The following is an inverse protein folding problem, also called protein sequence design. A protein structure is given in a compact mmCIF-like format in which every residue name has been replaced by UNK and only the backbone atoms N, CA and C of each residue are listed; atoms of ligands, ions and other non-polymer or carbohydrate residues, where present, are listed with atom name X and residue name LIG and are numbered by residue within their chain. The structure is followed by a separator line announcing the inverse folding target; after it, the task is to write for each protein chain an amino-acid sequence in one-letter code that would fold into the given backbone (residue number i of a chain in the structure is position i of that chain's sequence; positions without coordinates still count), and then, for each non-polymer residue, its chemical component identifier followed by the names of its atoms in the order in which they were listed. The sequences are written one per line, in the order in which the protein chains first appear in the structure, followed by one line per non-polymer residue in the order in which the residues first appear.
data_IF_551216062043
#
_entry.id   IF_551216062043
#
_cell.length_a   1.000
_cell.length_b   1.000
_cell.length_c   1.000
_cell.angle_alpha   90.00
_cell.angle_beta   90.00
_cell.angle_gamma   90.00
#
_symmetry.space_group_name_H-M   'P 1'
#
loop_
_entity.id
_entity.type
_entity.pdbx_description
1 polymer ?
#
# COMPACT_ATOMS: atom_id res chain seq x y z
N UNK A 1 2.37 -26.13 10.27
CA UNK A 1 1.48 -25.55 9.88
C UNK A 1 1.10 -26.77 8.56
N UNK A 2 -0.52 -26.47 8.37
CA UNK A 2 -1.17 -27.02 7.39
C UNK A 2 -1.52 -26.55 6.05
N UNK A 3 -0.71 -26.54 5.16
CA UNK A 3 -1.06 -25.43 3.89
C UNK A 3 -2.01 -26.29 3.06
N UNK A 4 -2.56 -27.23 3.11
CA UNK A 4 -3.68 -27.58 2.39
C UNK A 4 -4.87 -27.07 2.39
N UNK A 5 -5.44 -26.64 1.06
CA UNK A 5 -6.93 -26.04 1.39
C UNK A 5 -8.15 -26.66 1.96
N UNK A 6 -8.89 -26.29 2.59
CA UNK A 6 -9.66 -26.99 3.32
C UNK A 6 -11.14 -27.13 2.10
N UNK A 7 -11.87 -28.05 2.20
CA UNK A 7 -12.66 -28.33 1.68
C UNK A 7 -13.94 -27.18 1.38
N UNK A 8 -13.85 -26.07 2.76
CA UNK A 8 -14.44 -24.79 2.59
C UNK A 8 -13.63 -23.63 1.65
N UNK A 9 -12.59 -23.63 1.29
CA UNK A 9 -11.17 -23.23 1.04
C UNK A 9 -11.02 -23.39 -0.42
N UNK A 10 -11.21 -24.90 -1.14
CA UNK A 10 -11.60 -25.34 -2.35
C UNK A 10 -12.55 -24.46 -2.94
N UNK A 11 -14.36 -24.61 -1.96
CA UNK A 11 -14.93 -24.26 -2.59
C UNK A 11 -15.20 -22.54 -2.77
N UNK A 12 -14.47 -21.62 -2.27
CA UNK A 12 -14.17 -20.12 -2.15
C UNK A 12 -13.73 -20.27 -3.17
N UNK A 13 -12.63 -20.70 -3.70
CA UNK A 13 -11.65 -20.86 -4.41
C UNK A 13 -12.35 -20.90 -6.30
N UNK A 14 -13.43 -22.16 -5.91
CA UNK A 14 -13.41 -22.20 -7.42
C UNK A 14 -15.33 -20.97 -7.69
N UNK A 15 -15.79 -20.25 -6.67
CA UNK A 15 -16.11 -19.27 -6.46
C UNK A 15 -15.27 -18.39 -7.05
N UNK A 16 -14.41 -17.63 -6.87
CA UNK A 16 -13.99 -16.45 -7.37
C UNK A 16 -12.88 -16.81 -8.49
N UNK A 17 -12.54 -18.25 -8.68
CA UNK A 17 -12.32 -18.34 -10.20
C UNK A 17 -12.94 -18.34 -11.30
N UNK A 18 -14.07 -19.03 -11.07
CA UNK A 18 -15.50 -18.59 -12.01
C UNK A 18 -15.51 -16.83 -12.00
N UNK A 19 -15.80 -16.44 -11.11
CA UNK A 19 -15.86 -15.00 -11.15
C UNK A 19 -14.85 -14.52 -11.55
N UNK A 20 -13.80 -14.37 -11.49
CA UNK A 20 -12.74 -13.28 -12.25
C UNK A 20 -12.86 -13.79 -13.98
N UNK A 21 -13.28 -15.17 -14.05
CA UNK A 21 -13.34 -16.04 -15.37
C UNK A 21 -14.11 -14.83 -15.89
N UNK A 22 -15.00 -15.05 -15.64
CA UNK A 22 -16.60 -14.38 -16.24
C UNK A 22 -16.56 -12.82 -16.29
N UNK A 23 -15.56 -12.19 -15.71
CA UNK A 23 -15.76 -10.61 -15.75
C UNK A 23 -14.26 -10.22 -15.81
N UNK A 24 -13.02 -11.13 -15.94
CA UNK A 24 -11.91 -10.16 -16.88
C UNK A 24 -12.03 -10.49 -18.35
N UNK A 25 -12.81 -9.90 -18.97
CA UNK A 25 -13.35 -9.94 -20.20
C UNK A 25 -12.82 -8.47 -20.86
N UNK A 26 -12.95 -8.61 -21.93
CA UNK A 26 -12.44 -7.02 -23.07
C UNK A 26 -11.75 -6.11 -22.77
N UNK A 27 -12.43 -4.83 -22.39
CA UNK A 27 -11.01 -4.06 -22.15
C UNK A 27 -10.36 -4.80 -19.87
N UNK A 28 -10.53 -4.94 -19.71
CA UNK A 28 -10.75 -5.33 -18.15
C UNK A 28 -9.06 -6.61 -18.63
N UNK A 29 -9.71 -7.38 -19.28
CA UNK A 29 -8.86 -8.17 -19.74
C UNK A 29 -7.46 -7.74 -20.56
N UNK A 30 -8.12 -6.88 -21.49
CA UNK A 30 -6.70 -6.16 -22.32
C UNK A 30 -6.11 -5.07 -21.43
N UNK A 31 -6.04 -4.68 -20.19
CA UNK A 31 -5.13 -4.66 -18.94
C UNK A 31 -4.33 -5.44 -18.48
N UNK A 32 -4.02 -6.61 -18.88
CA UNK A 32 -3.43 -7.91 -18.70
C UNK A 32 -2.73 -7.79 -17.60
N UNK A 33 -3.56 -7.73 -16.18
CA UNK A 33 -3.04 -7.63 -14.78
C UNK A 33 -1.83 -5.87 -14.80
N UNK A 34 -2.00 -5.11 -15.58
CA UNK A 34 -1.15 -3.67 -14.94
C UNK A 34 -1.97 -3.33 -14.41
N UNK A 35 -1.14 -1.93 -13.70
CA UNK A 35 -1.13 -1.26 -13.04
C UNK A 35 -1.21 -1.66 -11.26
N UNK A 36 -0.36 -1.79 -11.14
CA UNK A 36 0.27 -1.94 -9.74
C UNK A 36 1.66 -0.77 -9.66
N UNK A 37 2.61 -1.11 -8.51
CA UNK A 37 3.47 -0.22 -8.07
C UNK A 37 4.31 -0.21 -8.78
N UNK A 38 4.84 1.13 -9.17
CA UNK A 38 5.41 1.90 -9.89
C UNK A 38 4.56 1.89 -11.84
N UNK A 39 3.49 1.62 -11.94
CA UNK A 39 2.25 1.79 -12.65
C UNK A 39 1.08 2.16 -12.89
N UNK A 40 0.94 2.94 -11.66
CA UNK A 40 -0.75 3.10 -10.75
C UNK A 40 -1.25 3.91 -11.70
N UNK A 41 -0.54 4.63 -12.57
CA UNK A 41 -1.55 5.76 -13.58
C UNK A 41 -2.15 4.68 -14.87
N UNK A 42 -1.46 3.87 -15.13
CA UNK A 42 -1.85 2.90 -16.13
C UNK A 42 -3.67 2.73 -16.18
N UNK A 43 -4.25 2.69 -17.56
CA UNK A 43 -5.61 2.50 -17.38
C UNK A 43 -6.08 2.58 -16.22
N UNK A 44 -6.38 3.86 -15.56
CA UNK A 44 -6.84 4.50 -14.01
C UNK A 44 -8.18 4.51 -14.27
N UNK A 45 -9.03 4.74 -15.48
CA UNK A 45 -10.05 5.00 -15.72
C UNK A 45 -10.88 3.58 -15.74
N UNK A 46 -10.45 2.92 -16.31
CA UNK A 46 -11.04 1.70 -16.83
C UNK A 46 -10.73 0.37 -15.57
N UNK A 47 -9.69 1.04 -14.62
CA UNK A 47 -9.24 0.35 -13.47
C UNK A 47 -10.15 0.55 -11.95
N UNK A 48 -10.53 1.83 -12.62
CA UNK A 48 -11.86 2.41 -11.69
C UNK A 48 -13.75 1.89 -11.46
N UNK A 49 -13.48 1.80 -12.86
CA UNK A 49 -14.82 0.84 -13.52
C UNK A 49 -15.09 -0.46 -13.10
N UNK A 50 -13.20 -1.13 -13.24
CA UNK A 50 -13.32 -2.55 -12.28
C UNK A 50 -13.45 -2.58 -10.86
N UNK A 51 -13.21 -1.47 -10.47
CA UNK A 51 -13.55 -1.51 -9.03
C UNK A 51 -15.29 -1.29 -8.35
N UNK A 52 -15.83 -0.53 -9.22
CA UNK A 52 -16.99 -0.87 -9.24
C UNK A 52 -17.32 -1.89 -9.36
N UNK A 53 -17.29 -2.91 -10.90
CA UNK A 53 -17.53 -4.19 -10.65
C UNK A 53 -17.52 -5.10 -9.66
N UNK A 54 -16.01 -4.89 -9.06
CA UNK A 54 -15.83 -5.72 -8.35
C UNK A 54 -16.87 -5.38 -6.74
N UNK A 55 -16.92 -4.00 -6.29
CA UNK A 55 -17.90 -3.78 -5.44
C UNK A 55 -19.02 -4.18 -5.83
N UNK A 56 -19.84 -4.17 -6.61
CA UNK A 56 -21.64 -4.56 -7.24
C UNK A 56 -21.84 -5.84 -6.67
N UNK A 57 -20.64 -6.83 -6.67
CA UNK A 57 -20.98 -8.45 -6.51
C UNK A 57 -20.15 -8.76 -4.95
N UNK A 58 -19.76 -7.63 -4.02
CA UNK A 58 -18.89 -7.89 -3.20
C UNK A 58 -17.69 -8.23 -3.01
N UNK A 59 -16.84 -8.03 -4.12
CA UNK A 59 -15.62 -8.28 -3.85
C UNK A 59 -14.51 -7.29 -3.49
N UNK A 60 -14.95 -6.30 -3.26
CA UNK A 60 -14.40 -5.04 -2.90
C UNK A 60 -14.09 -5.27 -0.80
N UNK A 61 -13.07 -5.01 -0.29
CA UNK A 61 -13.38 -5.11 1.38
C UNK A 61 -13.87 -6.47 2.24
N UNK A 62 -13.05 -7.11 1.20
CA UNK A 62 -13.52 -8.91 1.55
C UNK A 62 -13.06 -8.79 2.91
N UNK A 63 -12.52 -8.64 3.79
CA UNK A 63 -11.74 -8.96 5.13
C UNK A 63 -12.36 -8.48 5.97
N UNK A 64 -13.09 -6.85 5.80
CA UNK A 64 -14.28 -6.14 7.05
C UNK A 64 -15.08 -6.72 7.47
N UNK A 65 -15.53 -6.51 8.93
CA UNK A 65 -17.13 -7.44 9.59
C UNK A 65 -17.94 -6.48 8.61
N UNK A 66 -18.97 -7.87 8.53
CA UNK A 66 -20.62 -7.82 7.77
C UNK A 66 -21.10 -6.64 7.82
N UNK A 67 -21.23 -5.92 9.02
CA UNK A 67 -22.08 -4.74 9.49
C UNK A 67 -21.35 -3.90 9.20
N UNK A 68 -20.28 -4.00 8.35
CA UNK A 68 -19.56 -2.80 7.83
C UNK A 68 -19.76 -2.90 6.24
N UNK A 69 -20.27 -3.80 5.58
CA UNK A 69 -20.32 -4.12 4.32
C UNK A 69 -19.75 -5.23 3.69
N UNK A 70 -18.36 -5.50 4.17
CA UNK A 70 -17.59 -6.90 3.90
C UNK A 70 -18.42 -7.98 3.96
N UNK A 71 -17.36 -8.93 3.40
CA UNK A 71 -18.03 -10.22 3.63
C UNK A 71 -17.34 -11.18 4.79
N UNK A 72 -16.49 -10.23 5.74
CA UNK A 72 -16.04 -11.18 6.97
C UNK A 72 -15.04 -11.98 6.99
N UNK A 73 -14.38 -12.22 5.83
CA UNK A 73 -13.69 -13.02 5.03
C UNK A 73 -12.76 -13.60 5.91
N UNK A 74 -12.09 -14.72 6.07
CA UNK A 74 -11.53 -15.27 7.05
C UNK A 74 -9.89 -14.88 5.86
N UNK A 75 -8.54 -15.17 7.02
CA UNK A 75 -7.21 -14.33 6.57
C UNK A 75 -6.48 -15.82 4.86
N UNK A 76 -7.92 -17.01 5.29
CA UNK A 76 -7.33 -17.89 4.32
C UNK A 76 -8.27 -17.70 3.00
N UNK A 77 -9.30 -17.01 2.61
CA UNK A 77 -10.12 -16.81 1.99
C UNK A 77 -9.59 -15.39 1.22
N UNK A 78 -9.35 -14.28 2.41
CA UNK A 78 -8.35 -13.51 1.22
C UNK A 78 -6.96 -13.86 0.53
N UNK A 79 -6.60 -14.51 1.09
CA UNK A 79 -5.40 -15.48 0.33
C UNK A 79 -5.74 -16.04 -1.04
N UNK A 80 -6.92 -16.62 -0.96
CA UNK A 80 -7.22 -17.20 -2.03
C UNK A 80 -7.55 -16.22 -3.37
N UNK A 81 -8.09 -15.35 -2.67
CA UNK A 81 -9.12 -14.11 -3.39
C UNK A 81 -7.55 -13.42 -4.09
N UNK A 82 -6.78 -13.15 -3.25
CA UNK A 82 -5.41 -12.96 -3.92
C UNK A 82 -4.72 -13.60 -5.30
N UNK A 83 -4.25 -14.49 -4.62
CA UNK A 83 -3.92 -15.71 -5.63
C UNK A 83 -4.72 -15.82 -7.16
N UNK A 84 -6.08 -15.70 -6.79
CA UNK A 84 -6.90 -16.24 -7.94
C UNK A 84 -6.95 -14.42 -8.97
N UNK A 85 -6.95 -13.49 -8.05
CA UNK A 85 -7.19 -12.50 -9.15
C UNK A 85 -5.75 -12.51 -9.61
N UNK A 86 -4.66 -12.21 -9.15
CA UNK A 86 -3.35 -12.26 -9.71
C UNK A 86 -3.50 -13.69 -11.14
N UNK A 87 -3.31 -14.68 -10.85
CA UNK A 87 -3.87 -15.71 -11.92
C UNK A 87 -4.59 -15.27 -12.91
N UNK A 88 -5.61 -14.71 -13.04
CA UNK A 88 -7.09 -14.15 -13.74
C UNK A 88 -5.88 -12.84 -14.53
N UNK A 89 -4.69 -12.36 -14.13
CA UNK A 89 -4.21 -11.00 -14.75
C UNK A 89 -5.71 -9.88 -14.60
N UNK A 90 -6.18 -9.95 -13.43
CA UNK A 90 -7.45 -8.75 -13.17
C UNK A 90 -6.57 -7.35 -12.90
N UNK A 91 -7.75 -6.78 -13.52
CA UNK A 91 -7.10 -5.28 -13.63
C UNK A 91 -6.74 -5.22 -12.11
N UNK A 92 -5.30 -4.20 -11.79
CA UNK A 92 -4.91 -3.63 -10.49
C UNK A 92 -5.64 -2.71 -9.67
N UNK A 93 -6.00 -3.03 -8.53
CA UNK A 93 -6.91 -2.05 -7.82
C UNK A 93 -6.51 -0.92 -7.40
N UNK A 94 -7.76 0.36 -7.74
CA UNK A 94 -7.30 1.67 -7.18
C UNK A 94 -7.69 2.10 -5.66
N UNK A 95 -8.40 1.27 -5.19
CA UNK A 95 -8.77 1.58 -3.95
C UNK A 95 -8.30 1.36 -2.54
N UNK A 96 -6.77 0.89 -2.84
CA UNK A 96 -6.07 -0.13 -1.67
C UNK A 96 -5.92 0.77 -0.56
N UNK A 97 -6.00 1.87 -0.60
CA UNK A 97 -5.96 3.02 0.14
C UNK A 97 -7.22 3.24 1.07
N UNK A 98 -7.97 3.39 0.35
CA UNK A 98 -9.54 2.82 1.47
C UNK A 98 -10.00 1.91 1.79
N UNK A 99 -9.59 1.07 1.05
CA UNK A 99 -9.86 -0.29 1.63
C UNK A 99 -9.17 -0.72 2.82
N UNK A 100 -7.93 -0.70 2.74
CA UNK A 100 -6.56 -1.29 3.58
C UNK A 100 -6.38 -0.81 4.75
N UNK A 101 -6.23 0.74 4.74
CA UNK A 101 -5.66 1.71 5.46
C UNK A 101 -7.11 2.39 6.30
N UNK A 102 -7.58 3.31 5.15
CA UNK A 102 -8.36 4.12 5.92
C UNK A 102 -9.85 3.80 6.50
N UNK A 103 -10.04 2.88 6.08
CA UNK A 103 -11.62 2.11 6.20
C UNK A 103 -11.37 1.28 7.46
N UNK A 104 -10.55 0.15 7.82
CA UNK A 104 -10.16 -0.62 8.90
C UNK A 104 -9.96 0.60 10.12
N UNK A 105 -9.19 1.84 10.12
CA UNK A 105 -9.02 3.21 10.85
C UNK A 105 -10.29 3.62 11.50
N UNK A 106 -11.17 3.42 10.49
CA UNK A 106 -12.61 4.55 10.57
C UNK A 106 -13.36 3.13 11.38
N UNK A 107 -13.19 1.87 10.94
CA UNK A 107 -14.09 0.80 11.53
C UNK A 107 -13.36 0.99 13.28
N UNK A 108 -12.48 1.20 13.55
CA UNK A 108 -12.05 0.85 14.49
C UNK A 108 -12.20 2.31 15.57
N UNK A 109 -11.95 3.77 15.15
CA UNK A 109 -11.60 4.69 15.54
C UNK A 109 -12.85 5.62 15.60
N UNK A 110 -13.63 5.57 14.11
CA UNK A 110 -14.44 6.35 13.60
C UNK A 110 -16.18 6.46 14.81
N UNK A 111 -16.78 7.57 14.72
CA UNK A 111 -18.01 7.59 15.52
C UNK A 111 -19.01 6.71 14.33
N UNK A 112 -20.08 6.26 14.95
CA UNK A 112 -21.03 5.64 14.47
C UNK A 112 -21.36 6.64 13.19
N UNK A 113 -21.34 8.18 12.99
CA UNK A 113 -21.84 9.19 12.15
C UNK A 113 -20.74 8.89 10.81
N UNK A 114 -19.30 9.16 11.49
CA UNK A 114 -18.22 8.93 10.72
C UNK A 114 -18.19 7.43 9.58
N UNK A 115 -18.56 6.59 10.59
CA UNK A 115 -18.66 4.77 9.80
C UNK A 115 -19.75 5.08 8.58
N UNK A 116 -20.94 5.73 8.79
CA UNK A 116 -22.09 6.02 8.09
C UNK A 116 -21.67 6.72 7.78
N UNK A 117 -20.90 7.56 6.79
CA UNK A 117 -20.57 8.62 5.70
C UNK A 117 -19.70 8.09 4.74
N UNK A 118 -18.53 7.31 6.07
CA UNK A 118 -17.38 7.41 4.44
C UNK A 118 -16.82 5.80 4.20
N UNK A 119 -17.43 4.82 4.87
CA UNK A 119 -17.20 3.30 4.84
C UNK A 119 -18.25 2.93 3.39
N UNK A 120 -19.40 3.27 3.18
CA UNK A 120 -19.80 2.40 2.37
C UNK A 120 -19.27 2.96 0.57
N UNK A 121 -18.87 4.60 0.59
CA UNK A 121 -18.82 4.85 -0.71
C UNK A 121 -16.28 4.24 -1.19
N UNK A 122 -16.49 3.90 0.34
CA UNK A 122 -15.21 3.17 -0.06
C UNK A 122 -15.26 2.06 -0.26
N UNK A 123 -16.48 1.19 -0.17
CA UNK A 123 -16.72 -0.04 -0.28
C UNK A 123 -16.81 -0.07 -1.69
N UNK A 124 -17.78 0.87 -1.80
CA UNK A 124 -18.48 1.16 -4.03
C UNK A 124 -17.58 1.31 -4.17
N UNK A 125 -16.29 1.90 -3.85
CA UNK A 125 -15.06 2.09 -4.97
C UNK A 125 -15.50 3.61 -5.74
N UNK A 126 -16.58 4.34 -5.07
CA UNK A 126 -16.68 5.91 -5.37
C UNK A 126 -15.85 6.68 -4.74
N UNK A 127 -15.60 6.74 -3.88
CA UNK A 127 -14.69 8.10 -3.01
C UNK A 127 -13.23 7.32 -2.87
N UNK A 128 -12.69 7.58 -3.42
CA UNK A 128 -11.02 7.53 -3.34
C UNK A 128 -10.03 8.24 -1.90
N UNK A 129 -9.17 7.78 -1.59
CA UNK A 129 -8.39 8.46 -0.77
C UNK A 129 -6.90 8.39 -0.85
N UNK A 130 -6.44 9.45 -0.30
CA UNK A 130 -4.88 9.67 -0.52
C UNK A 130 -4.17 9.69 1.01
N UNK A 131 -2.95 9.36 1.38
CA UNK A 131 -2.36 9.39 2.71
C UNK A 131 -1.07 10.80 3.11
N UNK A 132 -2.00 11.74 3.74
CA UNK A 132 -1.01 12.99 4.22
C UNK A 132 -0.30 12.76 5.11
N UNK A 133 0.96 11.69 5.28
CA UNK A 133 1.99 11.88 6.28
C UNK A 133 2.79 11.87 6.29
N UNK A 134 3.54 12.34 5.46
CA UNK A 134 5.27 12.55 5.14
C UNK A 134 5.20 13.78 4.55
N UNK A 135 6.49 14.98 5.06
CA UNK A 135 6.66 16.39 5.15
C UNK A 135 7.92 15.87 4.50
N UNK A 136 8.11 17.21 3.74
CA UNK A 136 9.75 16.96 2.85
C UNK A 136 10.94 17.44 4.34
N UNK A 137 10.37 17.39 5.54
CA UNK A 137 11.64 16.90 6.72
C UNK A 137 11.16 16.45 7.49
N UNK A 138 9.48 15.30 7.32
CA UNK A 138 9.52 14.45 8.17
C UNK A 138 8.94 13.02 7.46
N UNK A 139 9.65 12.59 7.42
CA UNK A 139 9.71 11.05 6.64
C UNK A 139 9.81 9.49 7.90
N UNK A 140 10.74 9.50 7.87
CA UNK A 140 11.15 8.27 8.72
C UNK A 140 11.00 9.04 10.33
N UNK A 141 10.86 10.25 10.68
CA UNK A 141 10.73 11.15 11.82
C UNK A 141 9.29 11.74 11.60
N UNK A 142 8.51 10.64 11.54
CA UNK A 142 7.04 11.26 11.06
C UNK A 142 6.29 12.48 12.69
N UNK A 143 6.86 11.58 13.72
CA UNK A 143 6.24 12.53 15.01
C UNK A 143 6.91 13.66 14.99
N UNK A 144 7.74 14.49 13.97
CA UNK A 144 8.43 15.73 13.42
C UNK A 144 7.27 16.82 12.58
N UNK A 145 6.09 16.14 11.86
CA UNK A 145 5.37 16.76 11.33
C UNK A 145 4.88 18.06 11.67
N UNK A 146 4.73 19.44 10.72
CA UNK A 146 5.03 20.80 10.80
C UNK A 146 3.63 21.23 10.24
N UNK A 147 3.12 20.40 9.83
CA UNK A 147 1.61 20.80 8.96
C UNK A 147 0.33 20.79 10.15
N UNK A 148 -0.02 22.23 10.00
CA UNK A 148 -1.28 22.59 11.21
C UNK A 148 -2.69 22.50 10.96
N UNK A 149 -2.94 22.04 11.78
CA UNK A 149 -4.84 22.21 11.53
C UNK A 149 -5.28 23.51 13.18
N UNK A 150 -6.07 24.46 12.60
CA UNK A 150 -6.40 25.26 13.74
C UNK A 150 -8.28 25.59 13.34
N UNK A 151 -8.99 25.09 14.39
CA UNK A 151 -10.42 25.59 14.89
C UNK A 151 -10.82 26.89 14.17
N UNK A 152 -11.60 27.08 13.30
CA UNK A 152 -12.21 28.26 13.51
C UNK A 152 -13.54 28.06 13.92
N UNK A 153 -13.60 28.77 15.03
CA UNK A 153 -14.66 28.89 16.19
C UNK A 153 -15.89 29.32 15.54
N UNK A 154 -15.94 30.15 14.19
CA UNK A 154 -17.17 30.81 14.05
C UNK A 154 -17.76 30.01 12.96
N UNK A 155 -16.56 29.07 12.24
CA UNK A 155 -17.50 28.25 11.19
C UNK A 155 -17.45 26.93 11.40
N UNK A 156 -16.91 26.64 12.65
CA UNK A 156 -16.88 25.31 13.20
C UNK A 156 -15.91 24.12 12.43
N UNK A 157 -15.15 24.91 11.48
CA UNK A 157 -14.32 23.93 10.75
C UNK A 157 -12.48 24.37 11.12
N UNK A 158 -11.82 23.11 10.41
CA UNK A 158 -10.44 23.47 11.15
C UNK A 158 -10.06 23.55 10.00
N UNK A 159 -9.78 24.92 9.66
CA UNK A 159 -8.20 24.80 8.74
C UNK A 159 -6.82 24.64 8.62
N UNK A 160 -6.87 23.76 7.57
CA UNK A 160 -5.75 23.29 7.39
C UNK A 160 -3.95 24.00 6.48
N UNK A 161 -3.16 24.20 7.27
CA UNK A 161 -2.32 24.87 6.63
C UNK A 161 -0.16 23.78 6.51
N UNK A 162 0.19 23.15 5.74
CA UNK A 162 0.99 22.84 5.18
C UNK A 162 1.31 22.36 4.01
N UNK A 163 2.61 21.32 3.96
CA UNK A 163 3.12 20.61 2.94
C UNK A 163 2.96 19.01 3.10
N UNK A 164 2.14 18.28 2.39
CA UNK A 164 2.66 17.09 2.15
C UNK A 164 3.00 16.62 0.99
N UNK A 165 4.51 15.26 1.18
CA UNK A 165 4.88 15.00 -0.11
C UNK A 165 4.84 13.36 0.39
N UNK A 166 5.07 12.84 -0.65
CA UNK A 166 4.68 10.95 -1.43
C UNK A 166 3.72 10.82 -1.25
N UNK A 167 2.32 11.75 -1.23
CA UNK A 167 1.18 11.59 -1.24
C UNK A 167 0.96 10.36 -2.56
N UNK A 168 0.36 9.24 -1.77
CA UNK A 168 0.21 8.57 -3.23
C UNK A 168 -1.31 8.46 -4.25
N UNK A 169 -1.43 8.75 -5.19
CA UNK A 169 -2.85 9.23 -6.11
C UNK A 169 -3.62 10.21 -5.43
N UNK A 170 -3.00 11.09 -4.98
CA UNK A 170 -3.53 12.13 -4.64
C UNK A 170 -4.06 13.13 -5.90
N UNK A 171 -3.78 13.69 -6.84
CA UNK A 171 -4.27 13.69 -7.79
C UNK A 171 -5.43 12.94 -8.53
N UNK A 172 -5.93 12.02 -8.14
CA UNK A 172 -7.19 10.93 -8.34
C UNK A 172 -7.96 10.97 -7.09
N UNK A 173 -7.55 11.07 -5.98
CA UNK A 173 -8.27 10.92 -4.59
C UNK A 173 -9.27 12.23 -4.41
N UNK A 174 -10.60 11.85 -3.36
CA UNK A 174 -11.38 12.87 -3.18
C UNK A 174 -10.92 13.18 -1.66
N UNK A 175 -10.63 12.25 -0.92
CA UNK A 175 -10.57 12.53 0.29
C UNK A 175 -9.00 12.53 0.60
N UNK A 176 -8.10 13.05 1.74
CA UNK A 176 -7.25 13.13 2.26
C UNK A 176 -7.01 12.83 3.75
N UNK A 177 -6.79 11.52 4.45
CA UNK A 177 -6.18 11.57 5.58
C UNK A 177 -4.95 12.15 6.50
N UNK A 178 -4.91 12.92 6.99
CA UNK A 178 -3.88 13.95 7.13
C UNK A 178 -3.63 13.92 8.67
N UNK A 179 -2.01 13.39 9.11
CA UNK A 179 -1.58 13.30 10.48
C UNK A 179 -1.26 15.48 10.55
N UNK A 180 -1.76 15.90 11.29
CA UNK A 180 -1.06 17.47 11.40
C UNK A 180 -1.35 17.49 12.99
N UNK A 181 -1.19 19.40 13.53
CA UNK A 181 -0.32 19.73 14.43
C UNK A 181 -1.88 20.15 15.07
N UNK A 182 -2.56 20.31 15.83
CA UNK A 182 -3.97 20.61 16.24
C UNK A 182 -3.13 21.67 18.00
N UNK A 183 -2.20 20.98 18.27
CA UNK A 183 -2.01 22.18 19.75
C UNK A 183 -0.83 23.09 19.47
N UNK A 184 -0.98 24.19 19.27
CA UNK A 184 0.26 24.82 19.45
C UNK A 184 1.27 24.79 20.33
N UNK A 185 2.42 24.99 19.57
CA UNK A 185 3.79 24.17 20.95
C UNK A 185 4.17 23.40 21.17
N UNK A 186 2.91 22.71 20.88
CA UNK A 186 3.55 20.72 21.00
C UNK A 186 4.61 20.53 20.62
N UNK A 187 5.65 19.21 20.93
CA UNK A 187 6.91 18.96 20.07
C UNK A 187 6.36 17.33 20.05
N UNK A 188 6.91 16.62 18.72
CA UNK A 188 6.99 15.41 18.45
C UNK A 188 5.82 15.06 18.44
N UNK A 189 5.39 13.54 19.14
CA UNK A 189 4.25 12.87 19.15
C UNK A 189 2.77 13.65 20.14
N UNK A 190 3.24 14.80 20.83
CA UNK A 190 2.27 14.97 21.45
C UNK A 190 1.43 16.26 20.29
N UNK A 191 0.24 16.73 20.64
CA UNK A 191 -0.98 17.39 19.89
C UNK A 191 -0.63 17.52 18.50
N UNK A 192 -0.84 16.11 18.18
CA UNK A 192 -1.27 15.85 16.80
C UNK A 192 -2.42 15.06 16.91
N UNK A 193 -3.33 15.62 15.77
CA UNK A 193 -4.20 14.65 15.58
C UNK A 193 -4.47 14.24 13.92
N UNK A 194 -5.53 13.72 13.54
CA UNK A 194 -5.94 12.60 12.33
C UNK A 194 -7.15 13.35 11.89
N UNK A 195 -6.78 14.45 11.03
CA UNK A 195 -8.14 14.22 9.75
C UNK A 195 -8.44 14.23 8.62
N UNK A 196 -9.45 13.62 8.49
CA UNK A 196 -10.00 13.20 7.01
C UNK A 196 -10.78 14.99 5.82
N UNK A 197 -10.07 15.05 5.24
CA UNK A 197 -10.11 16.31 4.41
C UNK A 197 -10.02 16.18 2.71
N UNK A 198 -11.51 16.75 2.43
CA UNK A 198 -12.02 16.89 1.30
C UNK A 198 -11.33 17.44 0.16
N UNK A 199 -10.15 16.80 -0.60
CA UNK A 199 -9.70 17.47 -1.60
C UNK A 199 -9.85 18.17 -2.66
N UNK A 200 -10.98 18.04 -3.37
CA UNK A 200 -11.72 19.14 -4.28
C UNK A 200 -12.04 20.44 -3.47
N UNK A 201 -11.26 21.25 -3.52
CA UNK A 201 -11.77 22.56 -2.41
C UNK A 201 -10.73 23.82 -2.82
N UNK A 202 -10.99 24.87 -2.57
CA UNK A 202 -10.14 26.10 -2.92
C UNK A 202 -9.15 25.91 -1.10
N UNK A 203 -7.77 26.08 -1.57
CA UNK A 203 -6.39 25.96 -0.65
C UNK A 203 -5.61 24.45 -0.79
N UNK A 204 -6.53 23.47 -1.77
CA UNK A 204 -5.76 22.36 -1.92
C UNK A 204 -4.67 22.63 -2.96
N UNK A 205 -3.65 22.47 -3.37
CA UNK A 205 -2.98 22.17 -4.65
C UNK A 205 -1.86 20.91 -4.10
N UNK A 206 -2.19 20.19 -5.71
CA UNK A 206 -1.56 18.78 -5.89
C UNK A 206 -0.63 18.51 -7.06
N UNK A 207 0.64 18.81 -6.29
CA UNK A 207 1.42 18.68 -7.65
C UNK A 207 2.25 17.23 -7.79
N UNK A 208 1.87 16.53 -9.13
CA UNK A 208 2.20 14.90 -9.23
C UNK A 208 4.24 15.45 -9.48
N UNK A 209 5.24 14.58 -8.75
CA UNK A 209 6.01 14.30 -8.61
C UNK A 209 6.88 12.97 -10.34
N UNK A 210 7.57 13.71 -10.50
CA UNK A 210 7.79 12.41 -11.82
C UNK A 210 9.00 11.84 -11.19
N UNK A 211 8.83 10.69 -11.26
CA UNK A 211 9.90 9.43 -10.62
C UNK A 211 10.52 8.81 -11.95
N UNK A 212 11.52 8.03 -11.36
CA UNK A 212 12.67 7.34 -12.18
C UNK A 212 11.71 6.30 -13.36
N UNK A 213 10.58 5.82 -13.17
CA UNK A 213 9.67 5.58 -13.74
C UNK A 213 9.49 5.55 -14.71
N UNK A 214 9.06 7.79 -14.94
CA UNK A 214 8.61 8.38 -15.69
C UNK A 214 7.04 8.88 -15.03
N UNK A 215 6.36 7.68 -14.14
CA UNK A 215 5.25 7.70 -14.19
C UNK A 215 4.92 8.50 -12.57
N UNK A 216 3.91 9.31 -12.58
CA UNK A 216 3.92 10.48 -11.52
C UNK A 216 2.83 10.01 -10.22
N UNK A 217 2.65 8.61 -9.96
CA UNK A 217 1.84 8.70 -8.69
C UNK A 217 2.02 9.14 -7.30
N UNK A 218 2.66 9.37 -7.01
CA UNK A 218 3.21 10.24 -5.77
C UNK A 218 3.19 11.72 -6.61
N UNK A 219 2.68 12.28 -5.04
CA UNK A 219 2.40 13.84 -5.34
C UNK A 219 3.13 15.13 -4.06
N UNK A 220 3.12 15.90 -4.40
CA UNK A 220 3.27 17.06 -3.42
C UNK A 220 2.05 17.84 -2.94
N UNK A 221 1.47 17.60 -1.71
CA UNK A 221 0.10 18.15 -1.39
C UNK A 221 0.10 19.56 -0.63
N UNK A 222 -0.32 20.36 -1.19
CA UNK A 222 0.11 21.92 -0.59
C UNK A 222 -1.50 22.19 0.12
N UNK A 223 -1.65 22.27 1.76
CA UNK A 223 -2.51 22.89 1.96
C UNK A 223 -2.50 24.49 2.46
N UNK A 224 -3.34 25.22 2.24
CA UNK A 224 -3.41 26.50 2.07
C UNK A 224 -4.74 26.84 2.39
N UNK A 225 -5.07 26.77 4.11
CA UNK A 225 -6.52 27.24 4.24
C UNK A 225 -7.46 26.39 4.01
N UNK A 226 -7.18 25.03 3.63
CA UNK A 226 -7.71 24.05 3.25
C UNK A 226 -8.70 23.74 4.59
N UNK A 227 -10.17 23.51 4.28
CA UNK A 227 -10.80 23.63 5.67
C UNK A 227 -11.49 21.63 5.66
N UNK A 228 -11.86 21.71 6.43
CA UNK A 228 -13.09 20.55 6.71
C UNK A 228 -13.43 20.57 8.11
N UNK A 229 -14.92 20.23 8.38
CA UNK A 229 -16.03 19.47 9.21
C UNK A 229 -15.37 19.16 10.72
N UNK A 230 -15.64 20.00 11.75
CA UNK A 230 -15.03 19.77 13.37
C UNK A 230 -14.96 18.18 13.64
N UNK A 231 -16.14 17.44 13.22
CA UNK A 231 -16.50 16.38 13.72
C UNK A 231 -15.34 15.49 12.13
N UNK A 232 -14.68 16.10 11.20
CA UNK A 232 -13.72 15.27 10.54
C UNK A 232 -12.69 14.94 11.33
N UNK A 233 -12.62 14.92 12.50
CA UNK A 233 -11.57 14.22 13.52
C UNK A 233 -11.32 12.95 13.58
N UNK A 234 -10.06 11.83 13.31
CA UNK A 234 -10.62 10.72 13.72
C UNK A 234 -10.00 10.18 15.18
N UNK A 235 -10.72 9.50 15.58
CA UNK A 235 -10.76 9.68 16.88
C UNK A 235 -10.62 10.88 18.06
N UNK A 236 -9.57 11.48 18.86
CA UNK A 236 -9.95 12.58 19.86
C UNK A 236 -8.81 13.26 19.04
N UNK A 237 -9.32 14.57 19.71
CA UNK A 237 -8.39 15.75 19.33
C UNK A 237 -7.21 15.17 20.02
N UNK A 238 -5.99 15.43 19.43
CA UNK A 238 -4.45 15.54 20.06
C UNK A 238 -4.12 13.54 20.34
N UNK A 239 -5.20 12.66 19.30
CA UNK A 239 -4.85 11.38 19.94
C UNK A 239 -3.96 11.14 18.30
N UNK A 240 -3.83 11.96 17.02
CA UNK A 240 -3.60 11.42 16.15
C UNK A 240 -2.72 10.33 15.98
N UNK A 241 -1.27 10.76 16.73
CA UNK A 241 -0.31 9.93 16.98
C UNK A 241 -0.57 8.20 17.16
N UNK A 242 -1.72 8.22 18.10
CA UNK A 242 -2.03 6.47 18.19
C UNK A 242 -2.65 6.30 16.85
N UNK A 243 -3.82 6.80 16.56
CA UNK A 243 -4.23 6.75 15.30
C UNK A 243 -3.65 6.44 14.34
N UNK A 244 -2.78 7.02 13.82
CA UNK A 244 -1.54 6.90 12.74
C UNK A 244 -0.87 5.65 12.55
N UNK A 245 -0.47 5.43 14.02
CA UNK A 245 0.77 3.89 14.30
C UNK A 245 -0.74 3.16 13.72
N UNK A 246 -2.12 3.19 14.42
CA UNK A 246 -2.62 2.03 14.10
C UNK A 246 -3.03 1.98 12.59
N UNK A 247 -3.06 2.67 11.98
CA UNK A 247 -3.34 2.81 10.26
C UNK A 247 -2.23 1.99 9.79
N UNK A 248 -0.94 2.42 10.17
CA UNK A 248 0.43 1.82 9.66
C UNK A 248 0.52 0.43 10.06
N UNK A 249 -0.27 -0.08 11.12
CA UNK A 249 -0.17 -1.63 11.43
C UNK A 249 -1.19 -2.24 10.41
N UNK A 250 -2.24 -1.92 9.78
CA UNK A 250 -3.25 -2.25 8.88
C UNK A 250 -2.33 -2.55 7.52
N UNK A 251 -1.40 -1.57 7.19
CA UNK A 251 -0.43 -1.86 5.86
C UNK A 251 0.16 -3.02 6.09
N UNK A 252 0.57 -3.63 7.15
CA UNK A 252 1.43 -4.89 8.00
C UNK A 252 0.43 -6.24 7.38
N UNK A 253 -0.14 -6.13 7.22
CA UNK A 253 -1.57 -7.25 7.57
C UNK A 253 -2.17 -7.46 6.17
N UNK A 254 -2.98 -7.99 5.79
CA UNK A 254 -3.58 -8.79 4.49
C UNK A 254 -2.74 -8.26 2.99
N UNK A 255 -2.61 -6.86 2.66
CA UNK A 255 -2.11 -6.03 2.09
C UNK A 255 -0.67 -6.67 1.12
N UNK A 256 -0.21 -7.35 2.08
CA UNK A 256 0.91 -7.73 1.97
C UNK A 256 1.15 -8.98 1.35
N UNK A 257 -0.09 -9.70 1.23
CA UNK A 257 -0.54 -11.08 0.30
C UNK A 257 -0.33 -10.89 -1.25
N UNK A 258 -1.16 -9.35 -1.32
CA UNK A 258 -1.17 -9.56 -2.96
C UNK A 258 0.27 -9.19 -3.39
N UNK A 259 1.19 -8.53 -2.61
CA UNK A 259 2.71 -8.47 -3.28
C UNK A 259 3.47 -9.96 -3.77
N UNK A 260 3.07 -10.88 -2.50
CA UNK A 260 3.87 -12.00 -3.03
C UNK A 260 3.38 -13.05 -3.89
N UNK A 261 1.94 -13.25 -4.48
CA UNK A 261 1.64 -13.77 -5.25
C UNK A 261 2.17 -12.54 -6.78
N UNK A 262 2.14 -11.05 -6.62
CA UNK A 262 2.32 -10.47 -7.73
C UNK A 262 4.01 -10.64 -8.39
N UNK A 263 4.76 -10.81 -7.10
CA UNK A 263 6.06 -11.06 -7.33
C UNK A 263 6.40 -12.53 -7.50
N UNK A 264 5.71 -13.56 -7.49
CA UNK A 264 5.67 -15.02 -8.40
C UNK A 264 5.65 -14.46 -9.49
N UNK A 265 4.68 -13.63 -9.89
CA UNK A 265 4.55 -13.74 -11.41
C UNK A 265 5.27 -13.14 -11.79
N UNK A 266 5.95 -12.09 -11.38
CA UNK A 266 7.57 -11.48 -11.79
C UNK A 266 8.75 -12.73 -12.11
N UNK A 267 8.66 -13.32 -11.14
CA UNK A 267 10.00 -14.05 -11.00
C UNK A 267 9.70 -15.34 -11.61
N UNK A 268 8.21 -15.66 -12.28
CA UNK A 268 7.98 -16.46 -13.21
C UNK A 268 8.43 -15.89 -14.75
N UNK A 269 7.56 -14.58 -15.15
CA UNK A 269 8.21 -14.29 -16.18
C UNK A 269 9.64 -13.78 -16.39
N UNK A 270 10.73 -13.40 -15.33
CA UNK A 270 11.88 -13.51 -15.53
C UNK A 270 12.57 -15.01 -15.71
N UNK A 271 12.22 -16.01 -15.32
CA UNK A 271 12.75 -17.34 -15.67
C UNK A 271 12.16 -17.89 -16.86
N UNK A 272 11.28 -17.76 -17.71
CA UNK A 272 10.85 -17.45 -18.49
C UNK A 272 11.64 -16.95 -19.52
N UNK A 273 11.88 -15.34 -19.27
CA UNK A 273 12.92 -14.41 -20.36
C UNK A 273 14.44 -15.15 -19.99
N UNK A 274 15.29 -15.78 -19.04
CA UNK A 274 16.18 -16.22 -19.13
C UNK A 274 15.97 -17.81 -19.56
N UNK A 275 15.12 -18.42 -20.17
CA UNK A 275 15.21 -19.45 -20.83
C UNK A 275 14.88 -18.93 -22.20
N UNK A 276 14.26 -18.32 -22.12
CA UNK A 276 13.86 -17.65 -23.81
C UNK A 276 15.49 -16.95 -24.71
N UNK A 277 16.34 -16.26 -24.01
CA UNK A 277 17.39 -15.22 -24.19
C UNK A 277 18.81 -16.23 -24.14
N UNK A 278 18.36 -17.43 -23.54
CA UNK A 278 19.80 -18.79 -23.28
C UNK A 278 20.70 -18.34 -21.55
N UNK A 279 20.14 -17.34 -21.28
CA UNK A 279 20.78 -16.92 -19.85
C UNK A 279 20.75 -18.09 -18.77
N UNK A 280 19.32 -18.72 -18.82
CA UNK A 280 19.48 -19.77 -18.15
C UNK A 280 19.94 -21.33 -18.39
N UNK A 281 21.25 -21.39 -18.60
CA UNK A 281 22.16 -22.07 -19.41
C UNK A 281 23.85 -21.60 -18.34
N UNK A 282 23.50 -20.61 -18.19
CA UNK A 282 24.90 -20.52 -17.07
C UNK A 282 24.78 -20.50 -16.18
N UNK A 283 25.59 -21.29 -15.23
CA UNK A 283 25.46 -21.87 -13.91
C UNK A 283 25.21 -20.89 -12.85
N UNK A 284 26.11 -19.64 -13.34
CA UNK A 284 25.48 -18.75 -12.34
C UNK A 284 24.71 -17.88 -12.13
N UNK A 285 23.87 -17.93 -13.44
CA UNK A 285 22.81 -17.36 -13.20
C UNK A 285 21.54 -18.05 -12.88
N UNK A 286 21.92 -19.58 -13.09
CA UNK A 286 20.60 -20.14 -12.47
C UNK A 286 20.87 -20.18 -11.06
N UNK A 287 22.13 -20.34 -10.54
CA UNK A 287 21.75 -20.22 -8.68
C UNK A 287 21.37 -19.30 -8.27
N UNK A 288 21.51 -17.84 -8.99
CA UNK A 288 20.74 -16.72 -8.79
C UNK A 288 18.85 -16.97 -8.89
N UNK A 289 18.75 -17.70 -9.88
CA UNK A 289 17.57 -17.59 -9.99
C UNK A 289 16.69 -18.70 -9.18
N UNK A 290 17.32 -19.49 -8.76
CA UNK A 290 16.96 -20.82 -7.96
C UNK A 290 17.19 -20.17 -5.89
N UNK A 291 18.21 -19.33 -6.22
CA UNK A 291 17.93 -18.62 -4.61
C UNK A 291 16.77 -17.59 -4.67
N UNK A 292 16.76 -16.75 -5.78
CA UNK A 292 15.50 -15.95 -5.48
C UNK A 292 14.31 -16.64 -5.48
N UNK A 293 14.13 -17.62 -6.09
CA UNK A 293 12.63 -18.61 -6.18
C UNK A 293 12.94 -19.01 -4.43
N UNK A 294 14.08 -19.67 -3.54
CA UNK A 294 13.62 -20.09 -2.30
C UNK A 294 13.56 -19.29 -1.32
N UNK A 295 13.97 -17.70 -1.65
CA UNK A 295 13.71 -16.89 -1.09
C UNK A 295 12.66 -16.48 -0.69
N UNK A 296 11.72 -15.99 -1.92
CA UNK A 296 10.49 -15.33 -2.61
C UNK A 296 9.22 -16.64 -1.86
N UNK A 297 9.78 -18.39 -1.78
CA UNK A 297 8.65 -19.26 -0.65
C UNK A 297 8.96 -18.77 0.56
N UNK A 298 10.36 -18.45 1.18
CA UNK A 298 11.11 -18.22 2.40
C UNK A 298 9.53 -17.43 3.11
N UNK A 299 9.76 -15.80 1.75
CA UNK A 299 8.70 -14.83 2.75
C UNK A 299 7.13 -15.43 2.44
N UNK A 300 6.86 -16.30 1.80
CA UNK A 300 5.10 -17.08 1.67
C UNK A 300 5.09 -17.58 2.79
N UNK A 301 6.13 -18.64 3.29
CA UNK A 301 5.91 -19.57 5.04
C UNK A 301 6.08 -18.26 5.99
N UNK A 302 6.89 -17.08 5.63
CA UNK A 302 6.51 -16.43 7.13
C UNK A 302 5.23 -15.28 6.63
N UNK A 303 5.44 -14.92 6.15
CA UNK A 303 3.74 -14.20 5.91
C UNK A 303 2.58 -15.19 5.98
N UNK A 304 2.59 -16.62 5.56
CA UNK A 304 1.22 -16.89 6.24
C UNK A 304 1.55 -17.47 7.63
N UNK A 305 2.83 -17.41 8.69
CA UNK A 305 3.07 -17.51 9.79
C UNK A 305 2.32 -16.78 10.48
N UNK A 306 3.46 -15.55 10.38
CA UNK A 306 1.91 -14.35 10.84
C UNK A 306 1.63 -13.45 10.88
N UNK A 307 0.17 -14.02 9.61
CA UNK A 307 -1.28 -14.29 9.98
C UNK A 307 -1.99 -15.27 10.05
N UNK A 308 -1.32 -16.41 10.42
CA UNK A 308 -1.89 -17.04 11.30
C UNK A 308 -2.36 -16.98 12.76
N UNK A 309 -1.26 -16.09 13.36
CA UNK A 309 -1.26 -15.88 14.91
C UNK A 309 -1.55 -14.60 15.00
N UNK A 310 -2.52 -13.51 14.46
CA UNK A 310 -3.34 -12.64 14.21
C UNK A 310 -4.91 -12.41 15.00
N UNK A 311 -4.80 -12.51 16.31
CA UNK A 311 -5.61 -12.41 17.13
C UNK A 311 -6.27 -11.19 17.49
N UNK A 312 -6.42 -10.19 16.79
CA UNK A 312 -6.38 -8.69 16.57
C UNK A 312 -6.36 -8.03 15.59
N UNK A 313 -6.85 -6.63 15.90
CA UNK A 313 -6.34 -5.58 14.71
C UNK A 313 -4.61 -5.13 14.26
N UNK A 314 -4.21 -5.31 15.45
CA UNK A 314 -2.20 -4.95 15.34
C UNK A 314 -1.50 -6.09 15.04
N UNK A 315 -1.06 -6.11 13.52
CA UNK A 315 0.53 -6.47 13.22
C UNK A 315 1.20 -7.18 14.23
N UNK A 316 1.51 -8.21 14.75
CA UNK A 316 2.74 -8.62 15.73
C UNK A 316 3.94 -7.79 15.27
N UNK A 317 5.02 -7.61 16.19
CA UNK A 317 6.24 -6.84 15.80
C UNK A 317 7.09 -7.77 14.75
N UNK A 318 6.73 -8.93 14.85
CA UNK A 318 7.31 -9.90 13.85
C UNK A 318 7.31 -9.64 12.48
N UNK A 319 5.74 -9.32 11.89
CA UNK A 319 5.89 -8.63 10.83
C UNK A 319 6.49 -7.55 10.31
N UNK A 320 7.16 -7.02 10.65
CA UNK A 320 8.60 -5.94 10.52
C UNK A 320 9.42 -6.67 9.80
N UNK A 321 9.41 -7.80 9.70
CA UNK A 321 10.20 -8.92 9.16
C UNK A 321 10.10 -9.05 8.07
N UNK A 322 8.82 -8.84 7.65
CA UNK A 322 8.51 -9.38 6.67
C UNK A 322 8.65 -8.10 5.59
N UNK A 323 8.56 -6.88 5.83
CA UNK A 323 8.49 -5.70 4.94
C UNK A 323 10.16 -5.95 4.74
N UNK A 324 11.11 -5.78 5.57
CA UNK A 324 12.30 -5.52 5.15
C UNK A 324 13.00 -6.65 4.60
N UNK A 325 12.21 -8.05 4.61
CA UNK A 325 12.61 -8.95 3.43
C UNK A 325 12.48 -8.78 2.13
N UNK A 326 11.07 -8.40 1.76
CA UNK A 326 10.28 -8.52 0.63
C UNK A 326 10.53 -7.19 -0.24
N UNK A 327 11.14 -6.21 0.36
CA UNK A 327 11.64 -4.86 0.53
C UNK A 327 12.93 -5.41 -0.23
N UNK A 328 13.71 -6.17 0.29
CA UNK A 328 15.83 -6.40 -0.44
C UNK A 328 15.44 -7.43 -1.20
N UNK A 329 14.38 -8.18 -1.05
CA UNK A 329 14.23 -8.78 -1.67
C UNK A 329 13.70 -9.07 -3.43
N UNK A 330 13.02 -7.90 -3.36
CA UNK A 330 12.19 -7.42 -4.81
C UNK A 330 13.26 -6.11 -5.21
N UNK A 331 14.04 -5.51 -4.71
CA UNK A 331 15.23 -4.82 -4.96
C UNK A 331 15.75 -5.51 -5.76
N UNK A 332 16.23 -6.61 -5.18
CA UNK A 332 17.98 -7.22 -5.80
C UNK A 332 16.88 -8.76 -7.25
N UNK A 333 15.92 -8.38 -7.05
CA UNK A 333 14.95 -9.56 -7.63
C UNK A 333 14.88 -8.45 -9.13
N UNK A 334 14.99 -6.92 -9.06
CA UNK A 334 15.40 -6.23 -9.82
C UNK A 334 16.96 -5.58 -11.07
N UNK A 335 17.76 -6.14 -9.68
CA UNK A 335 19.41 -6.06 -9.98
C UNK A 335 19.50 -7.73 -10.96
N UNK A 336 18.75 -8.72 -10.73
CA UNK A 336 18.39 -9.89 -11.13
C UNK A 336 17.94 -9.93 -12.53
N UNK A 337 16.96 -8.76 -12.84
CA UNK A 337 16.40 -8.68 -14.00
C UNK A 337 17.26 -7.71 -14.93
N UNK A 338 17.67 -6.75 -14.81
CA UNK A 338 18.24 -6.33 -15.35
C UNK A 338 19.58 -7.32 -16.35
N UNK A 339 20.22 -8.19 -15.26
CA UNK A 339 21.29 -8.83 -15.51
C UNK A 339 21.14 -10.19 -16.54
N UNK A 340 19.51 -10.51 -16.11
CA UNK A 340 19.04 -11.61 -17.66
C UNK A 340 18.68 -10.91 -18.50
N UNK A 341 18.48 -9.29 -18.70
CA UNK A 341 18.27 -8.89 -19.79
C UNK A 341 19.65 -8.57 -20.46
N UNK A 342 20.49 -8.21 -19.92
CA UNK A 342 22.06 -7.98 -20.48
C UNK A 342 21.63 -6.79 -21.11
N UNK A 343 22.80 -6.10 -21.93
CA UNK A 343 22.35 -5.29 -22.83
C UNK A 343 21.00 -4.25 -22.98
N UNK A 344 20.16 -5.34 -23.57
CA UNK A 344 18.85 -4.65 -23.20
C UNK A 344 18.16 -3.86 -22.55
N UNK A 345 18.59 -4.34 -21.32
CA UNK A 345 18.27 -3.67 -19.92
C UNK A 345 18.81 -2.47 -19.73
N UNK A 346 19.42 -1.65 -20.31
CA UNK A 346 20.29 -0.61 -20.51
C UNK A 346 19.19 0.28 -21.72
N UNK A 347 18.85 -0.45 -22.63
CA UNK A 347 18.15 0.15 -23.80
C UNK A 347 16.26 0.33 -23.64
N UNK A 348 16.17 1.27 -23.05
CA UNK A 348 14.37 2.02 -23.25
C UNK A 348 14.11 1.73 -24.28
N UNK A 349 13.06 1.39 -24.69
CA UNK A 349 12.21 1.50 -26.66
C UNK A 349 11.56 2.79 -26.84
N UNK A 350 11.29 2.95 -28.18
CA UNK A 350 10.51 3.70 -28.34
C UNK A 350 10.22 5.14 -27.66
N UNK A 351 9.42 6.06 -28.57
CA UNK A 351 9.63 7.86 -28.40
C UNK A 351 8.00 7.90 -28.21
N UNK A 352 8.16 8.87 -27.09
CA UNK A 352 8.73 8.67 -25.38
C UNK A 352 8.87 7.08 -25.10
N UNK A 353 10.16 7.45 -24.24
CA UNK A 353 10.16 5.98 -23.86
C UNK A 353 9.76 5.20 -23.17
N UNK A 354 9.18 4.40 -23.64
CA UNK A 354 8.75 3.22 -22.60
C UNK A 354 9.71 2.27 -22.33
N UNK A 355 9.84 1.92 -20.90
CA UNK A 355 9.85 0.51 -19.88
C UNK A 355 9.39 -0.50 -20.51
N UNK A 356 10.13 -1.77 -19.70
CA UNK A 356 10.00 -2.72 -20.15
C UNK A 356 9.30 -3.23 -18.46
N UNK A 357 8.57 -4.08 -18.50
CA UNK A 357 8.38 -4.72 -16.92
C UNK A 357 10.24 -4.62 -16.21
N UNK A 358 10.74 -5.72 -16.39
CA UNK A 358 11.88 -5.37 -15.44
C UNK A 358 12.43 -4.27 -15.57
N UNK A 359 12.95 -3.36 -16.13
CA UNK A 359 12.95 -1.99 -16.29
C UNK A 359 12.36 -1.62 -15.35
N UNK A 360 11.01 -1.67 -15.06
CA UNK A 360 10.02 -0.63 -14.53
C UNK A 360 10.58 -1.51 -12.57
N UNK A 361 10.82 -2.45 -12.60
CA UNK A 361 10.90 -3.63 -11.52
C UNK A 361 12.04 -2.83 -10.76
N UNK A 362 13.25 -3.23 -11.71
CA UNK A 362 14.82 -2.69 -11.22
C UNK A 362 14.26 -0.88 -10.84
N UNK A 363 13.76 0.02 -11.27
CA UNK A 363 13.87 1.31 -11.00
C UNK A 363 12.89 1.99 -9.90
N UNK A 364 11.55 1.27 -9.64
CA UNK A 364 10.50 1.17 -8.70
C UNK A 364 11.45 0.33 -7.52
N UNK A 365 11.47 -0.63 -7.36
CA UNK A 365 12.04 -1.41 -6.11
C UNK A 365 13.09 -0.88 -5.47
N UNK A 366 13.80 0.38 -5.81
CA UNK A 366 14.64 0.92 -4.77
C UNK A 366 13.52 2.23 -3.77
N UNK A 367 12.70 2.10 -4.10
CA UNK A 367 11.58 3.41 -3.38
C UNK A 367 11.39 2.58 -2.21
N UNK A 368 11.14 1.02 -2.74
CA UNK A 368 10.27 0.23 -1.56
C UNK A 368 11.03 -0.18 -0.03
N UNK A 369 12.74 -0.18 -0.39
CA UNK A 369 13.51 -0.15 0.59
C UNK A 369 13.79 1.19 1.56
N UNK A 370 12.88 2.35 1.53
CA UNK A 370 12.90 3.18 2.17
C UNK A 370 10.82 3.86 2.07
N UNK A 371 9.68 3.47 1.41
CA UNK A 371 8.61 3.97 1.71
C UNK A 371 8.45 2.84 2.87
N UNK A 372 7.39 3.36 3.83
CA UNK A 372 6.56 1.82 4.40
C UNK A 372 7.37 2.13 5.47
N UNK A 373 7.96 2.90 6.29
CA UNK A 373 9.35 2.62 7.23
C UNK A 373 10.56 2.03 6.64
N UNK A 374 11.69 2.89 6.31
CA UNK A 374 13.26 2.19 6.10
C UNK A 374 13.52 1.15 6.26
N UNK A 375 14.43 0.31 5.55
CA UNK A 375 15.03 -0.57 6.15
C UNK A 375 15.60 -0.39 7.27
N UNK A 376 16.26 0.54 7.37
CA UNK A 376 16.75 1.15 8.92
C UNK A 376 16.00 1.06 10.12
N UNK A 377 14.85 1.59 9.65
CA UNK A 377 13.97 1.61 10.65
C UNK A 377 13.38 0.09 11.29
N UNK A 378 13.15 -0.63 10.22
CA UNK A 378 12.53 -1.99 10.20
C UNK A 378 13.73 -2.78 11.46
N UNK A 379 14.86 -2.55 10.91
CA UNK A 379 16.13 -3.18 11.82
C UNK A 379 15.93 -2.41 13.20
N UNK A 380 15.78 -1.60 13.49
CA UNK A 380 15.73 -0.51 14.87
C UNK A 380 14.51 -1.24 15.70
N UNK A 381 12.99 -1.19 14.55
CA UNK A 381 11.90 -1.90 15.67
C UNK A 381 12.18 -3.57 15.78
N UNK A 382 13.25 -3.94 14.68
CA UNK A 382 13.02 -5.45 15.33
C UNK A 382 14.18 -5.71 16.40
N UNK A 383 15.43 -4.90 16.10
CA UNK A 383 16.02 -4.72 17.69
C UNK A 383 15.77 -4.29 18.66
N UNK A 384 14.78 -3.13 18.89
CA UNK A 384 14.11 -2.57 20.24
C UNK A 384 12.89 -3.50 20.57
N UNK A 385 11.82 -3.73 19.89
CA UNK A 385 10.91 -3.94 19.94
C UNK A 385 10.77 -6.03 19.98
N UNK A 386 11.24 -5.90 19.07
CA UNK A 386 10.96 -8.27 18.90
C UNK A 386 12.53 -8.64 19.91
N UNK A 387 13.67 -8.08 19.99
CA UNK A 387 14.85 -8.81 20.21
C UNK A 387 15.22 -7.98 21.88
N UNK A 388 14.44 -7.04 22.01
CA UNK A 388 14.79 -6.14 23.50
C UNK A 388 15.83 -5.53 23.14
N UNK A 389 16.75 -5.31 22.34
CA UNK A 389 17.74 -4.78 22.04
C UNK A 389 17.77 -3.29 22.98
N UNK A 390 18.87 -2.13 23.58
CA UNK A 390 18.84 -1.20 23.50
C UNK A 390 18.84 -0.20 22.78
N UNK A 391 17.89 0.82 22.71
CA UNK A 391 17.19 1.75 21.85
C UNK A 391 19.35 2.32 21.36
N UNK A 392 19.60 3.30 19.96
CA UNK A 392 20.42 3.82 19.70
C UNK A 392 20.22 5.06 20.84
N UNK A 393 21.88 5.19 21.00
CA UNK A 393 22.25 6.21 21.86
C UNK A 393 21.75 7.75 21.40
N UNK A 394 21.00 8.11 21.68
CA UNK A 394 20.78 9.55 21.29
C UNK A 394 21.78 10.51 21.08
N UNK A 395 22.40 10.87 20.35
CA UNK A 395 23.68 12.22 19.67
C UNK A 395 23.27 13.05 20.80
N UNK A 396 24.36 13.85 21.70
CA UNK A 396 23.86 15.05 22.26
C UNK A 396 23.13 15.61 21.34
N UNK A 397 22.21 16.41 21.45
CA UNK A 397 21.21 17.72 20.81
C UNK A 397 22.47 19.03 20.70
N UNK A 398 23.39 18.57 19.28
CA UNK A 398 23.94 20.44 18.65
C UNK A 398 22.98 21.41 19.28
#
# INVERSE_FOLDING_TARGET
MDLRDRPEDDAFRREVRSWLTDHVVGEFAALGGRGGSGDETYGFATRLEWEKVLASDGWTCLGWPTEHGGRGASIAHQVIFNEEYVKAKAPGRVSILGEGLIGPTIIHYGTPEQKARFLPPILAGSELWCQGYSEPNAGSDLANVQTKAVLDDDTGEWVVTGQKVWTSLAHQSDWCFVVCRTEAGSVRHKGLSYLLVPMDQPGVDVRPITQLTKTSEFNEVFFDGARTAKDNVLGEVGDGWRVALATLAFERGVALLGHQVSFRRELDHLVAKARANGRSSDPVMRQRLARAYAELEILRFNTLRSLSDIDGPVAPPEASIIKLYWASWHRDLGELAIDVLGPAGLVAEGFPYELDEFQRTFLFSRSETIYGGSNEIQKNIIGERVLGLPPEPKGATR
#
